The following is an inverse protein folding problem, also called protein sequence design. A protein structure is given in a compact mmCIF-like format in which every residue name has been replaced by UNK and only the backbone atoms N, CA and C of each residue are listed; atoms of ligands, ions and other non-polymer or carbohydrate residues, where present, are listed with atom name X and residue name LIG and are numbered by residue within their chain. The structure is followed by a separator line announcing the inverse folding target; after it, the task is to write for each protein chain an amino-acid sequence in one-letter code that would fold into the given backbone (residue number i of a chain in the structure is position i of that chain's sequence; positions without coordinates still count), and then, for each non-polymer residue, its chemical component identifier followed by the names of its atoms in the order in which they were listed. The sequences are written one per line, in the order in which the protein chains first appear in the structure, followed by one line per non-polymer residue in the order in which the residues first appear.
data_IF_466501176816
#
_entry.id   IF_466501176816
#
_cell.length_a   1.000
_cell.length_b   1.000
_cell.length_c   1.000
_cell.angle_alpha   90.00
_cell.angle_beta   90.00
_cell.angle_gamma   90.00
#
_symmetry.space_group_name_H-M   'P 1'
#
loop_
_entity.id
_entity.type
_entity.pdbx_description
1 polymer ?
#
# COMPACT_ATOMS: atom_id res chain seq x y z
N UNK A 1 7.63 -24.17 -87.69
CA UNK A 1 6.54 -24.38 -87.13
C UNK A 1 6.96 -24.01 -85.44
N UNK A 2 6.81 -23.16 -85.19
CA UNK A 2 7.33 -22.37 -83.75
C UNK A 2 6.87 -23.27 -82.20
N UNK A 3 8.11 -23.58 -81.62
CA UNK A 3 7.46 -24.04 -80.11
C UNK A 3 8.26 -22.86 -78.75
N UNK A 4 7.44 -21.39 -78.82
CA UNK A 4 7.53 -20.50 -77.29
C UNK A 4 6.51 -21.00 -76.52
N UNK A 5 6.62 -20.73 -75.17
CA UNK A 5 6.65 -19.82 -74.36
C UNK A 5 5.16 -21.02 -73.57
N UNK A 6 5.82 -21.19 -72.19
CA UNK A 6 4.49 -20.74 -70.95
C UNK A 6 5.04 -21.68 -69.69
N UNK A 7 6.07 -20.68 -69.09
CA UNK A 7 5.98 -19.76 -68.13
C UNK A 7 5.52 -19.81 -66.69
N UNK A 8 5.93 -20.15 -65.70
CA UNK A 8 6.40 -19.83 -64.57
C UNK A 8 4.56 -19.93 -63.53
N UNK A 9 4.51 -20.51 -62.81
CA UNK A 9 3.60 -20.40 -61.35
C UNK A 9 3.94 -21.37 -60.08
N UNK A 10 4.80 -20.95 -59.70
CA UNK A 10 5.73 -21.15 -58.32
C UNK A 10 5.51 -20.12 -57.80
N UNK A 11 4.82 -19.75 -56.61
CA UNK A 11 5.06 -18.28 -56.02
C UNK A 11 3.53 -18.31 -55.42
N UNK A 12 3.10 -19.15 -54.53
CA UNK A 12 2.01 -18.69 -53.45
C UNK A 12 1.76 -20.22 -52.39
N UNK A 13 3.26 -19.56 -51.72
CA UNK A 13 3.18 -20.66 -49.84
C UNK A 13 3.41 -20.27 -49.00
N UNK A 14 3.39 -18.81 -49.03
CA UNK A 14 4.63 -17.77 -47.91
C UNK A 14 3.98 -16.25 -47.19
N UNK A 15 2.49 -16.82 -46.49
CA UNK A 15 1.81 -15.41 -46.28
C UNK A 15 0.44 -15.67 -45.37
N UNK A 16 1.17 -16.86 -43.95
CA UNK A 16 -0.07 -16.89 -42.82
C UNK A 16 0.89 -17.47 -41.50
N UNK A 17 1.97 -17.02 -41.61
CA UNK A 17 2.51 -16.68 -40.28
C UNK A 17 2.65 -15.22 -39.89
N UNK A 18 1.52 -14.47 -39.72
CA UNK A 18 1.16 -13.17 -38.43
C UNK A 18 1.25 -13.98 -37.24
N UNK A 19 2.64 -13.93 -36.78
CA UNK A 19 2.66 -14.08 -35.38
C UNK A 19 1.43 -13.47 -34.43
N UNK A 20 1.23 -14.09 -33.83
CA UNK A 20 0.64 -13.59 -32.80
C UNK A 20 1.56 -12.71 -31.93
N UNK A 21 1.63 -11.52 -32.52
CA UNK A 21 2.51 -10.36 -31.51
C UNK A 21 1.18 -10.30 -30.05
N UNK A 22 1.47 -10.86 -29.61
CA UNK A 22 0.85 -10.68 -28.10
C UNK A 22 0.66 -8.75 -27.99
N UNK A 23 -0.37 -8.01 -28.14
CA UNK A 23 -0.46 -6.80 -27.38
C UNK A 23 1.06 -6.71 -26.65
N UNK A 24 1.63 -5.64 -26.88
CA UNK A 24 2.80 -5.27 -26.41
C UNK A 24 2.76 -4.02 -25.55
N UNK A 25 2.47 -4.50 -24.47
CA UNK A 25 1.79 -4.15 -22.76
C UNK A 25 3.07 -2.46 -23.47
N UNK A 26 2.33 -1.60 -22.95
CA UNK A 26 2.61 0.11 -23.61
C UNK A 26 4.48 -0.39 -22.01
N UNK A 27 5.56 0.65 -21.88
CA UNK A 27 6.17 -0.26 -21.03
C UNK A 27 5.60 0.43 -19.84
N UNK A 28 5.85 0.07 -18.80
CA UNK A 28 5.30 0.73 -17.57
C UNK A 28 6.19 1.62 -17.43
N UNK A 29 5.45 2.76 -17.12
CA UNK A 29 6.17 4.29 -16.53
C UNK A 29 6.17 4.11 -15.26
N UNK A 30 7.44 4.33 -14.32
CA UNK A 30 8.18 4.19 -13.07
C UNK A 30 7.29 4.97 -12.33
N UNK A 31 6.37 5.83 -12.63
CA UNK A 31 5.35 6.52 -12.14
C UNK A 31 4.23 5.55 -11.24
N UNK A 32 3.63 5.24 -12.81
CA UNK A 32 2.24 3.87 -12.60
C UNK A 32 3.17 2.92 -12.07
N UNK A 33 3.96 2.57 -11.78
CA UNK A 33 4.55 1.23 -10.97
C UNK A 33 4.45 1.85 -9.68
N UNK A 34 5.22 2.87 -8.95
CA UNK A 34 5.28 3.67 -7.91
C UNK A 34 3.93 3.85 -7.07
N UNK A 35 2.94 3.81 -8.23
CA UNK A 35 1.32 4.24 -7.72
C UNK A 35 0.92 2.59 -7.63
N UNK A 36 1.27 1.47 -8.06
CA UNK A 36 0.91 0.26 -7.84
C UNK A 36 1.54 -0.47 -6.53
N UNK A 37 2.71 -0.38 -6.61
CA UNK A 37 3.02 -0.19 -5.06
C UNK A 37 2.50 0.62 -4.47
N UNK A 38 1.99 1.46 -3.87
CA UNK A 38 1.38 2.17 -3.13
C UNK A 38 -0.42 1.61 -3.27
N UNK A 39 -0.64 1.03 -3.87
CA UNK A 39 -1.60 0.38 -4.10
C UNK A 39 -2.29 -0.70 -3.34
N UNK A 40 -0.73 -1.35 -3.46
CA UNK A 40 -0.90 -3.08 -2.80
C UNK A 40 -0.64 -2.85 -1.50
N UNK A 41 -0.16 -1.59 -1.08
CA UNK A 41 0.31 -1.38 0.62
C UNK A 41 -0.58 -0.75 1.14
N UNK A 42 -1.86 -0.05 0.86
CA UNK A 42 -2.76 0.51 0.93
C UNK A 42 -3.64 -0.78 1.34
N UNK A 43 -4.02 -1.48 0.19
CA UNK A 43 -4.69 -2.96 0.08
C UNK A 43 -4.13 -3.95 1.50
N UNK A 44 -3.18 -3.80 1.82
CA UNK A 44 -2.31 -4.51 2.83
C UNK A 44 -2.72 -4.09 4.18
N UNK A 45 -3.07 -2.62 4.36
CA UNK A 45 -2.87 -2.14 5.64
C UNK A 45 -4.53 -2.74 5.95
N UNK A 46 -5.23 -1.95 4.67
CA UNK A 46 -7.00 -2.18 4.70
C UNK A 46 -7.76 -3.83 4.77
N UNK A 47 -6.86 -4.54 4.38
CA UNK A 47 -7.80 -5.93 4.67
C UNK A 47 -7.17 -6.35 6.34
N UNK A 48 -5.60 -6.35 6.24
CA UNK A 48 -5.15 -6.42 7.75
C UNK A 48 -5.93 -5.79 8.86
N UNK A 49 -6.47 -4.66 8.79
CA UNK A 49 -7.42 -3.98 9.35
C UNK A 49 -8.50 -4.37 10.05
N UNK A 50 -9.24 -4.80 8.58
CA UNK A 50 -10.67 -5.66 8.52
C UNK A 50 -10.58 -6.38 9.20
N UNK A 51 -9.50 -7.61 8.93
CA UNK A 51 -9.30 -9.16 9.39
C UNK A 51 -9.32 -9.09 10.94
N UNK A 52 -8.35 -7.87 11.49
CA UNK A 52 -8.14 -8.32 12.78
C UNK A 52 -9.21 -7.26 14.14
N UNK A 53 -9.84 -6.22 12.89
CA UNK A 53 -11.03 -5.85 13.55
C UNK A 53 -12.25 -6.66 13.73
N UNK A 54 -12.45 -7.30 12.70
CA UNK A 54 -13.09 -8.59 13.28
C UNK A 54 -12.86 -10.05 14.10
N UNK A 55 -11.75 -9.98 13.91
CA UNK A 55 -11.16 -10.95 15.08
C UNK A 55 -11.23 -10.73 16.35
N UNK A 56 -11.26 -9.26 16.39
CA UNK A 56 -11.04 -8.91 17.87
C UNK A 56 -12.52 -8.96 18.56
N UNK A 57 -13.41 -9.44 18.21
CA UNK A 57 -15.58 -9.56 18.50
C UNK A 57 -14.79 -10.87 19.00
N UNK A 58 -14.00 -12.14 18.88
CA UNK A 58 -13.93 -13.33 19.57
C UNK A 58 -15.28 -14.75 19.01
N UNK A 59 -15.03 -15.58 19.27
CA UNK A 59 -15.96 -16.87 18.75
C UNK A 59 -15.75 -17.46 17.15
N UNK A 60 -16.92 -17.52 16.98
CA UNK A 60 -16.50 -18.07 14.99
C UNK A 60 -16.35 -17.10 14.38
N UNK A 61 -16.96 -15.44 14.45
CA UNK A 61 -16.29 -14.63 13.51
C UNK A 61 -14.71 -14.51 13.50
N UNK A 62 -14.14 -14.89 15.19
CA UNK A 62 -12.40 -14.69 14.84
C UNK A 62 -12.07 -15.68 14.18
N UNK A 63 -12.22 -17.46 14.18
CA UNK A 63 -11.59 -18.50 13.31
C UNK A 63 -11.91 -18.18 11.68
N UNK A 64 -13.18 -17.65 11.20
CA UNK A 64 -13.51 -17.03 9.99
C UNK A 64 -12.27 -15.92 9.62
N UNK A 65 -12.18 -14.92 10.10
CA UNK A 65 -11.38 -14.09 10.36
C UNK A 65 -9.94 -14.25 10.17
N UNK A 66 -9.65 -15.21 10.97
CA UNK A 66 -7.91 -15.64 10.84
C UNK A 66 -7.94 -16.12 9.51
N UNK A 67 -8.96 -17.34 9.18
CA UNK A 67 -8.63 -18.17 8.38
C UNK A 67 -8.96 -17.27 7.18
N UNK A 68 -9.46 -16.01 6.69
CA UNK A 68 -9.51 -15.72 5.34
C UNK A 68 -8.17 -14.60 5.13
N UNK A 69 -8.04 -14.30 6.61
CA UNK A 69 -6.30 -13.67 6.74
C UNK A 69 -5.31 -14.38 6.09
N UNK A 70 -5.30 -15.73 6.62
CA UNK A 70 -4.04 -16.29 6.06
C UNK A 70 -4.31 -16.90 4.59
N UNK A 71 -5.55 -17.17 4.01
CA UNK A 71 -5.97 -17.51 2.54
C UNK A 71 -5.48 -16.21 1.76
N UNK A 72 -5.48 -14.97 1.83
CA UNK A 72 -5.81 -13.84 1.55
C UNK A 72 -3.95 -13.26 1.61
N UNK A 73 -3.04 -14.08 2.82
CA UNK A 73 -1.95 -13.66 2.62
C UNK A 73 -1.22 -14.69 2.10
N UNK A 74 -2.10 -16.18 1.62
CA UNK A 74 -1.07 -17.38 0.90
C UNK A 74 -1.19 -16.68 -0.72
N UNK A 75 -2.52 -15.83 -1.20
CA UNK A 75 -2.36 -15.29 -2.36
C UNK A 75 -1.78 -14.31 -2.43
N UNK A 76 -1.15 -13.29 -2.15
CA UNK A 76 -1.04 -12.12 -2.19
C UNK A 76 0.74 -11.26 -1.88
N UNK A 77 1.37 -12.67 -0.48
CA UNK A 77 2.74 -12.61 0.24
C UNK A 77 3.73 -11.75 -0.81
N UNK A 78 3.83 -12.41 -2.12
CA UNK A 78 4.75 -12.45 -3.06
C UNK A 78 4.85 -10.99 -3.44
N UNK A 79 3.11 -10.12 -3.79
CA UNK A 79 3.05 -9.09 -4.34
C UNK A 79 3.51 -7.94 -3.15
N UNK A 80 2.90 -8.30 -1.72
CA UNK A 80 3.08 -7.69 -1.23
C UNK A 80 4.77 -7.01 -0.65
N UNK A 81 5.65 -8.80 -0.35
CA UNK A 81 6.97 -8.00 -0.25
C UNK A 81 7.47 -7.11 -1.29
N UNK A 82 7.26 -7.63 -2.53
CA UNK A 82 7.54 -6.90 -3.87
C UNK A 82 7.66 -5.84 -3.68
N UNK A 83 6.37 -5.21 -3.93
CA UNK A 83 5.48 -3.94 -3.20
C UNK A 83 6.03 -3.47 -2.54
N UNK A 84 6.15 -3.45 -0.93
CA UNK A 84 7.25 -2.90 0.02
C UNK A 84 8.69 -2.50 -0.36
N UNK A 85 9.32 -3.51 -0.64
CA UNK A 85 11.03 -3.23 -1.56
C UNK A 85 10.68 -2.16 -2.51
N UNK A 86 10.08 -2.38 -3.38
CA UNK A 86 10.13 -0.92 -4.38
C UNK A 86 9.50 0.11 -3.45
N UNK A 87 8.45 0.22 -3.49
CA UNK A 87 7.93 1.27 -2.18
C UNK A 87 9.29 1.89 -1.51
N UNK A 88 10.14 1.05 -0.81
CA UNK A 88 10.83 1.31 0.60
C UNK A 88 11.93 2.19 -0.14
N UNK A 89 12.88 1.59 -2.05
CA UNK A 89 13.79 2.12 -2.41
C UNK A 89 13.64 3.49 -3.30
N UNK A 90 12.43 3.73 -3.12
CA UNK A 90 11.50 5.02 -3.95
C UNK A 90 11.58 5.92 -2.85
N UNK A 91 11.31 5.67 -1.40
CA UNK A 91 11.02 6.36 -0.23
C UNK A 91 12.46 6.61 0.30
N UNK A 92 13.57 5.97 -0.34
CA UNK A 92 14.76 5.78 0.38
C UNK A 92 15.16 7.60 1.28
N UNK A 93 15.21 8.55 0.04
CA UNK A 93 15.81 9.95 0.63
C UNK A 93 14.61 10.68 1.34
N UNK A 94 13.44 9.87 1.67
CA UNK A 94 12.27 10.85 2.70
C UNK A 94 11.98 10.17 3.53
N UNK A 95 13.09 9.34 4.24
CA UNK A 95 13.55 8.55 5.21
C UNK A 95 14.03 9.57 6.66
N UNK A 96 13.66 8.78 7.80
CA UNK A 96 14.45 9.71 8.90
C UNK A 96 14.48 8.40 10.34
N UNK A 97 15.75 8.24 10.28
CA UNK A 97 16.17 7.56 11.45
C UNK A 97 14.76 8.43 13.26
N UNK A 98 14.81 7.51 13.99
CA UNK A 98 13.85 7.60 14.89
C UNK A 98 13.78 6.20 15.93
N UNK A 99 14.37 6.45 16.99
CA UNK A 99 14.46 5.28 18.56
C UNK A 99 15.11 3.54 17.74
N UNK A 100 15.73 3.78 16.60
CA UNK A 100 16.58 2.65 15.85
C UNK A 100 15.72 2.11 14.62
N UNK A 101 14.65 2.77 14.21
CA UNK A 101 14.13 2.53 12.89
C UNK A 101 14.10 3.54 12.07
N UNK A 102 14.09 2.92 10.31
CA UNK A 102 14.38 3.64 9.16
C UNK A 102 12.78 4.11 9.19
N UNK A 103 11.90 5.62 9.66
CA UNK A 103 10.75 5.69 9.34
C UNK A 103 10.54 6.15 7.40
N UNK A 104 9.67 6.54 6.94
CA UNK A 104 9.25 7.19 6.17
C UNK A 104 7.49 7.79 6.84
N UNK A 105 7.94 9.41 6.69
CA UNK A 105 6.58 9.92 6.96
C UNK A 105 4.84 9.57 6.03
N UNK A 106 5.17 8.89 4.73
CA UNK A 106 4.54 8.99 3.85
C UNK A 106 3.90 7.29 3.78
N UNK A 107 4.93 6.52 4.30
CA UNK A 107 4.48 5.04 4.87
C UNK A 107 3.23 5.19 5.99
N UNK A 108 3.67 6.33 7.08
CA UNK A 108 2.70 6.47 8.11
C UNK A 108 1.42 6.92 7.46
N UNK A 109 1.56 8.10 7.06
CA UNK A 109 0.49 8.38 6.07
C UNK A 109 -0.16 7.22 5.97
N UNK A 110 -0.07 6.66 4.86
CA UNK A 110 -0.59 5.55 4.12
C UNK A 110 -1.35 4.66 4.80
N UNK A 111 -0.47 3.84 5.70
CA UNK A 111 -1.28 3.01 6.84
C UNK A 111 -2.09 3.53 7.73
N UNK A 112 -2.32 4.87 8.15
CA UNK A 112 -3.24 5.41 8.85
C UNK A 112 -4.31 5.86 8.19
N UNK A 113 -4.54 6.13 7.08
CA UNK A 113 -5.70 6.48 6.28
C UNK A 113 -5.99 4.72 5.75
N UNK A 114 -5.56 3.87 5.24
CA UNK A 114 -5.75 2.80 5.11
C UNK A 114 -6.59 1.80 6.48
N UNK A 115 -6.03 2.00 7.26
CA UNK A 115 -6.76 1.40 8.76
C UNK A 115 -7.80 2.55 8.84
N UNK A 116 -7.79 3.81 8.73
CA UNK A 116 -9.14 4.49 8.87
C UNK A 116 -10.13 4.17 8.22
N UNK A 117 -10.04 3.70 6.92
CA UNK A 117 -10.75 3.55 5.49
C UNK A 117 -11.62 2.08 6.19
N UNK A 118 -11.08 0.99 6.51
CA UNK A 118 -11.53 -0.32 7.21
C UNK A 118 -12.04 0.33 8.55
N UNK A 119 -11.68 1.25 9.51
CA UNK A 119 -12.01 1.13 10.42
C UNK A 119 -13.46 2.11 10.40
N UNK A 120 -13.77 2.98 9.57
CA UNK A 120 -14.63 3.54 8.35
C UNK A 120 -15.96 2.51 8.27
N UNK A 121 -15.67 2.06 7.32
CA UNK A 121 -16.27 1.36 6.98
C UNK A 121 -16.84 -0.10 7.58
N UNK A 122 -16.26 -0.75 8.82
CA UNK A 122 -16.80 -1.44 9.71
C UNK A 122 -17.90 -0.92 10.23
N UNK A 123 -17.70 0.36 10.79
CA UNK A 123 -18.39 1.20 11.79
C UNK A 123 -17.93 0.62 12.88
N UNK A 124 -17.24 -0.73 13.43
CA UNK A 124 -18.24 -1.39 14.69
C UNK A 124 -18.77 -0.52 16.23
N UNK A 125 -17.66 0.34 16.48
CA UNK A 125 -18.06 1.07 17.82
C UNK A 125 -19.27 1.56 17.65
N UNK A 126 -20.04 2.01 16.54
CA UNK A 126 -21.04 2.54 16.43
C UNK A 126 -22.29 1.72 16.43
N UNK A 127 -22.08 0.30 16.41
CA UNK A 127 -23.28 -0.92 16.60
C UNK A 127 -23.31 -1.62 18.02
N UNK A 128 -24.70 -2.30 17.99
CA UNK A 128 -24.75 -3.15 18.93
C UNK A 128 -23.92 -4.19 18.75
N UNK A 129 -23.38 -5.32 19.95
CA UNK A 129 -22.35 -6.61 19.56
C UNK A 129 -22.56 -7.49 18.77
N UNK A 130 -23.89 -7.60 18.72
CA UNK A 130 -25.08 -8.40 17.47
C UNK A 130 -24.90 -7.71 16.12
N UNK A 131 -24.77 -6.91 16.42
CA UNK A 131 -24.75 -5.84 14.73
C UNK A 131 -23.35 -5.63 14.78
N UNK A 132 -22.31 -5.41 15.22
CA UNK A 132 -20.66 -5.64 14.91
C UNK A 132 -20.84 -7.14 14.24
N UNK A 133 -20.76 -8.52 14.72
CA UNK A 133 -20.88 -9.77 14.09
C UNK A 133 -21.41 -10.09 12.62
N UNK A 134 -22.36 -9.54 12.57
CA UNK A 134 -23.37 -9.37 11.46
C UNK A 134 -22.89 -8.42 10.53
N UNK A 135 -22.46 -7.30 10.80
CA UNK A 135 -21.05 -6.95 9.76
C UNK A 135 -20.07 -7.24 9.51
N UNK A 136 -19.66 -7.90 10.51
CA UNK A 136 -18.24 -8.76 10.06
C UNK A 136 -18.20 -9.57 8.99
N UNK A 137 -19.26 -11.03 9.59
CA UNK A 137 -20.04 -11.73 8.46
C UNK A 137 -20.11 -11.26 7.46
N UNK A 138 -21.00 -10.52 7.01
CA UNK A 138 -21.37 -9.98 5.73
C UNK A 138 -20.37 -9.18 5.34
N UNK A 139 -19.17 -8.40 5.75
CA UNK A 139 -18.07 -8.10 5.18
C UNK A 139 -16.83 -9.60 4.45
N UNK A 140 -16.90 -10.43 5.49
CA UNK A 140 -16.28 -11.39 5.41
C UNK A 140 -16.64 -12.35 4.09
N UNK A 141 -17.72 -12.51 3.84
CA UNK A 141 -18.56 -13.43 3.28
C UNK A 141 -18.38 -12.88 1.28
N UNK A 142 -18.21 -11.31 1.69
CA UNK A 142 -17.93 -10.60 0.43
C UNK A 142 -16.43 -10.45 -0.02
N UNK A 143 -15.08 -11.42 0.78
CA UNK A 143 -14.42 -11.47 0.28
C UNK A 143 -13.80 -13.12 -0.61
N UNK A 144 -14.23 -12.99 -1.89
CA UNK A 144 -14.17 -14.09 -2.30
C UNK A 144 -12.77 -14.10 -3.69
N UNK A 145 -12.58 -15.55 -4.16
CA UNK A 145 -11.47 -15.39 -4.71
C UNK A 145 -11.02 -14.57 -5.87
N UNK A 146 -12.07 -13.80 -6.09
CA UNK A 146 -11.49 -12.11 -7.18
C UNK A 146 -11.10 -11.25 -6.43
N UNK A 147 -11.42 -11.17 -5.22
CA UNK A 147 -11.18 -9.50 -4.49
C UNK A 147 -10.01 -10.15 -3.47
N UNK A 148 -9.90 -11.59 -3.61
CA UNK A 148 -8.43 -12.54 -2.46
C UNK A 148 -7.29 -12.10 -3.57
N UNK A 149 -6.65 -11.86 -4.53
CA UNK A 149 -5.63 -11.91 -5.24
C UNK A 149 -5.37 -10.25 -5.72
N UNK A 150 -5.17 -9.58 -5.03
CA UNK A 150 -4.21 -8.11 -6.22
C UNK A 150 -4.03 -8.57 -7.04
N UNK A 151 -3.30 -9.40 -7.95
CA UNK A 151 -2.55 -9.35 -9.22
C UNK A 151 -3.98 -9.27 -10.20
N UNK A 152 -5.15 -9.56 -9.85
CA UNK A 152 -6.32 -9.31 -10.29
C UNK A 152 -6.78 -8.17 -10.16
N UNK A 153 -6.52 -6.95 -9.01
CA UNK A 153 -7.09 -5.79 -8.77
C UNK A 153 -6.82 -4.66 -10.12
N UNK A 154 -7.71 -3.97 -10.92
CA UNK A 154 -7.86 -3.20 -11.89
C UNK A 154 -6.79 -2.36 -12.13
N UNK A 155 -6.46 -1.91 -10.67
CA UNK A 155 -4.99 -0.79 -10.06
C UNK A 155 -3.65 -1.54 -10.69
N UNK A 156 -3.68 -2.77 -10.15
CA UNK A 156 -2.57 -3.53 -10.11
C UNK A 156 -2.29 -4.16 -11.22
N UNK A 157 -3.58 -5.15 -11.61
CA UNK A 157 -2.97 -6.06 -12.54
C UNK A 157 -2.44 -5.78 -13.68
N UNK A 158 -1.88 -4.61 -14.40
CA UNK A 158 -1.40 -4.25 -15.41
C UNK A 158 -0.13 -4.71 -14.93
N UNK A 159 0.52 -4.21 -13.50
CA UNK A 159 2.15 -4.13 -13.31
C UNK A 159 2.38 -5.30 -12.08
N UNK A 160 1.46 -6.04 -11.74
CA UNK A 160 1.79 -7.29 -11.10
C UNK A 160 2.95 -7.85 -11.60
N UNK A 161 3.28 -8.32 -13.02
CA UNK A 161 4.49 -8.79 -13.56
C UNK A 161 5.67 -8.10 -13.24
N UNK A 162 5.58 -7.03 -13.00
CA UNK A 162 7.06 -6.13 -12.91
C UNK A 162 7.32 -5.82 -11.09
N UNK A 163 6.09 -5.58 -10.65
CA UNK A 163 6.42 -5.37 -9.72
C UNK A 163 6.96 -6.98 -8.29
N UNK A 164 6.83 -7.79 -9.00
CA UNK A 164 7.12 -9.33 -9.11
C UNK A 164 8.48 -9.58 -9.20
N UNK A 165 9.58 -8.74 -9.97
CA UNK A 165 10.55 -8.80 -9.75
C UNK A 165 11.09 -8.59 -9.27
N UNK A 166 10.92 -7.19 -8.25
CA UNK A 166 11.37 -6.49 -7.07
C UNK A 166 11.51 -7.72 -5.76
N UNK A 167 10.85 -9.05 -6.05
CA UNK A 167 10.71 -9.76 -4.42
C UNK A 167 12.28 -9.76 -3.83
N UNK A 168 12.08 -9.59 -2.57
CA UNK A 168 13.57 -9.56 -2.21
C UNK A 168 13.51 -11.12 -1.41
N UNK A 169 14.98 -11.57 -1.46
CA UNK A 169 15.32 -12.80 -1.20
C UNK A 169 15.03 -13.59 0.03
N UNK A 170 15.05 -12.47 0.86
CA UNK A 170 15.21 -13.61 2.26
C UNK A 170 13.92 -12.51 3.47
N UNK A 171 13.24 -11.98 3.20
CA UNK A 171 12.07 -11.33 3.75
C UNK A 171 11.10 -12.14 4.36
N UNK A 172 10.50 -12.08 5.59
CA UNK A 172 8.93 -12.95 6.17
C UNK A 172 7.95 -11.21 5.90
N UNK A 173 6.84 -11.60 6.18
CA UNK A 173 5.62 -10.80 6.15
C UNK A 173 5.85 -10.31 8.10
N UNK A 174 6.50 -9.14 8.49
CA UNK A 174 5.66 -8.37 9.83
C UNK A 174 4.94 -7.73 9.47
N UNK A 175 5.94 -6.64 9.11
CA UNK A 175 5.39 -4.87 8.79
C UNK A 175 4.78 -4.52 7.37
N UNK A 176 3.86 -4.28 7.12
CA UNK A 176 3.94 -3.52 5.71
C UNK A 176 2.60 -2.36 5.69
N UNK A 177 3.12 -1.60 5.54
CA UNK A 177 4.64 -1.23 4.57
C UNK A 177 5.52 -0.99 5.85
N UNK A 178 6.89 -1.46 5.46
CA UNK A 178 7.67 -1.51 6.48
C UNK A 178 8.20 -0.14 6.81
N UNK A 179 8.41 0.57 6.15
CA UNK A 179 8.76 2.44 6.80
C UNK A 179 7.67 2.54 7.50
N UNK A 180 6.57 2.06 7.61
CA UNK A 180 5.87 2.50 9.03
C UNK A 180 6.21 2.11 10.16
N UNK A 181 7.27 1.16 10.17
CA UNK A 181 6.81 0.14 11.50
C UNK A 181 6.17 -0.01 12.51
N UNK A 182 4.87 -0.40 11.81
CA UNK A 182 3.77 -0.60 13.01
C UNK A 182 3.02 0.76 13.40
N UNK A 183 3.50 1.91 13.17
CA UNK A 183 2.91 3.40 13.38
C UNK A 183 1.65 3.15 12.87
N UNK A 184 0.48 3.68 13.44
CA UNK A 184 -0.89 3.79 13.04
C UNK A 184 -1.85 4.63 13.83
N UNK A 185 -1.56 5.13 14.75
CA UNK A 185 -2.11 6.18 15.67
C UNK A 185 -1.84 6.83 16.70
N UNK A 186 -1.33 7.68 16.88
CA UNK A 186 -0.53 8.57 18.06
C UNK A 186 -1.16 9.63 18.04
N UNK A 187 -1.70 9.83 19.24
CA UNK A 187 -2.45 11.20 19.81
C UNK A 187 -1.60 12.41 19.69
N UNK A 188 -1.70 13.32 19.06
CA UNK A 188 -0.89 14.76 19.38
C UNK A 188 -0.21 15.29 21.38
N UNK A 189 0.64 15.55 21.08
CA UNK A 189 1.19 15.73 22.49
C UNK A 189 1.21 17.51 23.11
N UNK A 190 1.86 17.86 23.94
CA UNK A 190 1.40 19.41 24.29
C UNK A 190 2.11 20.08 23.26
N UNK A 191 3.22 19.76 22.36
CA UNK A 191 4.07 20.35 21.35
C UNK A 191 3.20 20.55 20.06
N UNK A 192 2.84 19.67 20.24
CA UNK A 192 1.69 19.60 18.75
C UNK A 192 1.01 20.97 18.39
N UNK A 193 0.42 21.69 19.64
CA UNK A 193 0.19 22.63 19.24
C UNK A 193 0.09 24.42 19.03
N UNK A 194 1.67 24.00 19.06
CA UNK A 194 2.52 25.30 18.50
C UNK A 194 2.86 25.18 17.45
N UNK A 195 3.21 23.76 16.73
CA UNK A 195 3.31 23.39 15.33
C UNK A 195 2.29 23.56 14.40
N UNK A 196 1.13 23.42 14.89
CA UNK A 196 0.11 23.17 13.93
C UNK A 196 -0.23 24.28 13.04
N UNK A 197 -0.23 25.37 14.03
CA UNK A 197 -0.34 26.90 13.25
C UNK A 197 0.46 27.67 12.84
N UNK A 198 2.27 27.60 12.86
CA UNK A 198 2.66 27.51 12.12
C UNK A 198 3.16 26.82 10.62
N UNK A 199 3.19 25.63 10.81
CA UNK A 199 3.22 24.41 9.31
C UNK A 199 1.81 25.21 8.30
N UNK A 200 0.65 25.60 8.81
CA UNK A 200 -0.73 25.23 8.37
C UNK A 200 -1.02 26.51 7.78
N UNK A 201 0.20 28.03 8.41
CA UNK A 201 0.20 28.98 7.76
C UNK A 201 0.60 29.05 6.58
N UNK A 202 1.90 28.21 6.49
CA UNK A 202 2.45 28.49 5.14
C UNK A 202 2.32 27.41 3.92
N UNK A 203 1.37 26.91 4.42
CA UNK A 203 0.78 25.71 2.83
C UNK A 203 -0.58 25.73 2.94
N UNK A 204 -1.24 26.11 2.31
CA UNK A 204 -2.57 25.82 2.02
C UNK A 204 -3.66 24.65 1.83
N UNK A 205 -2.75 23.40 1.93
CA UNK A 205 -3.00 22.01 1.82
C UNK A 205 -2.20 21.37 3.40
N UNK A 206 -1.93 22.51 4.03
CA UNK A 206 -0.72 21.76 5.64
C UNK A 206 -1.30 20.88 6.28
N UNK A 207 -0.88 19.36 6.41
CA UNK A 207 -1.29 18.98 7.52
C UNK A 207 0.01 18.80 8.61
N UNK A 208 -0.28 18.48 9.74
CA UNK A 208 0.74 17.87 10.47
C UNK A 208 0.27 16.08 11.29
N UNK A 209 0.94 15.20 10.77
CA UNK A 209 1.35 13.83 10.96
C UNK A 209 1.80 13.80 13.01
N UNK A 210 0.70 13.33 13.86
CA UNK A 210 1.41 12.60 15.08
C UNK A 210 2.58 11.15 14.64
N UNK A 211 3.56 11.05 15.03
CA UNK A 211 4.27 9.97 14.85
C UNK A 211 4.94 9.28 16.18
N UNK A 212 5.17 10.24 17.21
CA UNK A 212 5.78 9.79 18.62
C UNK A 212 5.00 10.71 19.46
N UNK A 213 4.31 10.26 20.30
CA UNK A 213 3.86 10.78 21.19
C UNK A 213 4.45 10.11 23.13
N UNK A 214 5.47 10.39 23.48
CA UNK A 214 6.15 9.73 24.63
C UNK A 214 6.85 10.43 25.72
N UNK A 215 5.82 11.69 25.66
CA UNK A 215 6.19 12.55 26.76
C UNK A 215 7.37 12.49 27.61
N UNK A 216 8.61 13.37 27.56
CA UNK A 216 9.12 14.43 26.89
C UNK A 216 9.41 14.11 25.73
N UNK A 217 9.40 12.61 24.80
CA UNK A 217 10.02 12.88 23.31
C UNK A 217 9.00 12.82 22.88
N UNK A 218 8.49 13.74 21.36
CA UNK A 218 7.53 13.54 20.69
C UNK A 218 8.39 13.68 18.90
N UNK A 219 7.71 13.18 18.09
CA UNK A 219 7.92 13.47 16.99
C UNK A 219 6.43 13.71 16.01
N UNK A 220 7.02 14.23 15.19
CA UNK A 220 6.03 14.89 14.08
C UNK A 220 6.54 15.15 12.58
N UNK A 221 5.48 14.32 11.49
CA UNK A 221 5.69 14.93 10.19
C UNK A 221 4.66 16.48 9.89
N UNK A 222 5.24 17.14 8.52
CA UNK A 222 4.39 18.28 8.35
C UNK A 222 4.50 18.02 6.98
N UNK A 223 3.09 18.23 6.25
CA UNK A 223 3.36 17.97 4.48
C UNK A 223 1.91 18.47 4.22
N UNK A 224 3.07 19.43 3.08
CA UNK A 224 1.70 20.20 1.85
C UNK A 224 1.04 19.30 0.94
N UNK A 225 -0.08 19.08 1.06
CA UNK A 225 -0.59 18.06 0.68
C UNK A 225 0.06 16.53 1.14
N UNK A 226 0.19 15.70 -0.49
CA UNK A 226 0.66 14.37 0.01
C UNK A 226 2.19 14.25 0.05
N UNK A 227 3.01 15.32 -0.05
CA UNK A 227 4.43 14.81 0.15
C UNK A 227 4.40 15.41 1.71
N UNK A 228 5.37 15.06 2.15
CA UNK A 228 5.93 15.04 3.48
C UNK A 228 7.15 16.41 3.59
N UNK A 229 7.37 17.51 4.00
CA UNK A 229 8.23 18.46 3.97
C UNK A 229 9.11 18.15 4.73
N UNK A 230 9.24 18.11 5.97
CA UNK A 230 10.02 18.10 7.12
C UNK A 230 9.57 17.20 8.60
N UNK A 231 10.17 17.27 9.22
CA UNK A 231 10.14 15.81 10.50
C UNK A 231 10.54 16.94 11.72
N UNK A 232 9.80 16.76 12.35
CA UNK A 232 10.51 17.67 13.88
C UNK A 232 10.74 15.84 15.18
N UNK A 233 11.71 16.32 15.27
CA UNK A 233 11.58 15.48 16.57
C UNK A 233 12.49 16.48 17.94
N UNK A 234 11.16 16.52 19.04
CA UNK A 234 11.12 17.04 20.02
C UNK A 234 11.85 16.50 21.21
N UNK A 235 12.58 17.38 22.08
CA UNK A 235 12.46 16.85 23.64
C UNK A 235 12.27 17.93 24.33
N UNK A 236 11.54 17.52 25.41
CA UNK A 236 11.08 18.87 26.90
C UNK A 236 10.54 20.05 25.93
N UNK A 237 9.60 19.27 24.69
CA UNK A 237 9.06 20.19 23.72
C UNK A 237 10.01 21.40 22.73
N UNK A 238 11.24 20.99 23.24
CA UNK A 238 11.98 21.69 21.90
C UNK A 238 12.58 20.78 20.83
N UNK A 239 11.95 20.98 19.56
CA UNK A 239 12.38 20.77 18.76
C UNK A 239 13.22 20.86 17.43
N UNK A 240 14.18 19.99 16.98
CA UNK A 240 14.78 19.54 15.76
C UNK A 240 14.28 19.41 14.39
N UNK A 241 14.46 20.34 13.35
CA UNK A 241 14.01 20.34 12.09
C UNK A 241 15.25 19.43 11.29
N UNK A 242 14.27 18.60 10.43
CA UNK A 242 14.73 17.64 9.65
C UNK A 242 14.26 17.82 8.21
N UNK A 243 14.67 18.46 7.20
CA UNK A 243 13.59 18.81 5.63
C UNK A 243 13.61 17.28 4.93
N UNK A 244 13.17 17.10 4.64
CA UNK A 244 12.82 15.68 3.08
C UNK A 244 12.40 15.91 2.26
#
# INVERSE_FOLDING_TARGET
MNRHTLLSLSALCSVLLQACAAPSTPPTSPESLAQAATAVLDEAVYYSTLFSSCASLGGEIEIDAISKQQDWLNSNNQLLLSADQLYSQQQAANTFEYQGKTLAPTAIKLAREAKQRAIKELSLNQRTPFNQVKTCEFRLSKINASSNNLAKHPKIAPYAPELLTHLPLDQAIANIPSLAAGITEVAPGPTYYKLVKEHESKCPTGFTLSIVNQWPKEAYANFCGDSSVEVLTCDWGNCETKKL
#
